data_IF_880176751001
#
_entry.id   IF_880176751001
#
_cell.length_a   1.000
_cell.length_b   1.000
_cell.length_c   1.000
_cell.angle_alpha   90.00
_cell.angle_beta   90.00
_cell.angle_gamma   90.00
#
_symmetry.space_group_name_H-M   'P 1'
#
loop_
_entity.id
_entity.type
_entity.pdbx_description
1 polymer ?
#
# COMPACT_ATOMS: atom_id res chain seq x y z
N UNK A 1 7.12 -6.43 -12.34
CA UNK A 1 7.48 -6.35 -11.18
C UNK A 1 8.07 -8.11 -11.31
N UNK A 2 7.60 -8.71 -11.64
CA UNK A 2 7.72 -10.52 -11.80
C UNK A 2 9.60 -10.80 -11.83
N UNK A 3 10.14 -9.47 -12.64
CA UNK A 3 12.06 -9.15 -12.75
C UNK A 3 12.40 -8.84 -11.94
N UNK A 4 12.09 -8.56 -10.33
CA UNK A 4 12.38 -8.32 -9.19
C UNK A 4 12.00 -9.76 -8.08
N UNK A 5 12.87 -10.12 -7.99
CA UNK A 5 12.75 -11.43 -7.42
C UNK A 5 13.60 -11.82 -6.35
N UNK A 6 13.27 -12.42 -5.07
CA UNK A 6 14.17 -12.59 -3.80
C UNK A 6 15.79 -13.60 -3.95
N UNK A 7 16.70 -13.97 -3.77
CA UNK A 7 16.75 -13.26 -2.67
C UNK A 7 16.81 -11.44 -2.55
N UNK A 8 16.24 -10.84 -2.03
CA UNK A 8 16.77 -9.16 -1.97
C UNK A 8 17.91 -8.63 -1.38
N UNK A 9 18.40 -7.71 -2.44
CA UNK A 9 19.19 -7.08 -1.76
C UNK A 9 18.54 -5.65 -1.99
N UNK A 10 19.08 -4.24 -1.35
CA UNK A 10 18.55 -2.99 -0.99
C UNK A 10 17.74 -2.57 -2.06
N UNK A 11 18.77 -2.45 -3.06
CA UNK A 11 18.12 -1.48 -4.15
C UNK A 11 17.35 -2.54 -4.86
N UNK A 12 17.40 -3.99 -4.97
CA UNK A 12 16.14 -4.54 -5.73
C UNK A 12 14.46 -4.75 -4.73
N UNK A 13 14.99 -4.72 -3.66
CA UNK A 13 13.84 -4.23 -2.35
C UNK A 13 13.13 -2.97 -2.69
N UNK A 14 13.74 -2.06 -2.49
CA UNK A 14 13.78 -0.57 -2.86
C UNK A 14 12.70 -0.55 -4.10
N UNK A 15 13.21 -0.93 -5.37
CA UNK A 15 12.61 -0.95 -6.76
C UNK A 15 11.52 -1.82 -6.77
N UNK A 16 11.29 -2.88 -5.53
CA UNK A 16 10.00 -3.80 -5.68
C UNK A 16 9.06 -2.80 -4.39
N UNK A 17 9.48 -2.14 -3.94
CA UNK A 17 8.76 -0.96 -3.09
C UNK A 17 7.81 0.05 -3.90
N UNK A 18 8.87 -0.15 -4.38
CA UNK A 18 8.49 1.53 -5.57
C UNK A 18 7.37 0.96 -6.50
N UNK A 19 8.29 -0.50 -7.34
CA UNK A 19 6.79 -0.70 -8.16
C UNK A 19 5.11 -1.15 -7.34
N UNK A 20 5.45 -1.38 -6.11
CA UNK A 20 4.45 -1.83 -5.39
C UNK A 20 3.54 -0.81 -5.10
N UNK A 21 4.08 0.49 -4.86
CA UNK A 21 3.01 1.39 -4.78
C UNK A 21 2.64 1.75 -6.09
N UNK A 22 3.80 2.15 -7.17
CA UNK A 22 2.65 2.45 -8.34
C UNK A 22 1.86 1.56 -8.98
N UNK A 23 1.83 0.78 -8.70
CA UNK A 23 0.49 -0.84 -8.96
C UNK A 23 -0.79 -0.10 -8.56
N UNK A 24 -0.66 0.13 -6.88
CA UNK A 24 -1.66 0.77 -6.08
C UNK A 24 -2.21 2.13 -6.56
N UNK A 25 -1.57 2.81 -6.67
CA UNK A 25 -1.91 4.42 -7.54
C UNK A 25 -2.79 4.01 -8.45
N UNK A 26 -2.51 2.69 -9.73
CA UNK A 26 -3.64 2.74 -10.44
C UNK A 26 -5.03 2.47 -10.25
N UNK A 27 -5.24 2.21 -8.91
CA UNK A 27 -6.48 1.78 -8.12
C UNK A 27 -7.25 0.71 -8.92
N UNK A 28 -6.91 -0.10 -10.02
CA UNK A 28 -7.18 -1.47 -10.93
C UNK A 28 -6.77 -2.73 -10.17
N UNK A 29 -8.03 -3.22 -9.40
CA UNK A 29 -8.02 -4.50 -8.96
C UNK A 29 -7.41 -5.35 -9.59
N UNK A 30 -7.78 -5.89 -10.49
CA UNK A 30 -7.41 -7.06 -11.78
C UNK A 30 -5.50 -6.91 -11.86
N UNK A 31 -5.17 -5.49 -11.98
CA UNK A 31 -3.71 -4.93 -12.58
C UNK A 31 -3.00 -5.55 -11.28
N UNK A 32 -3.62 -4.66 -9.68
CA UNK A 32 -3.03 -5.23 -8.60
C UNK A 32 -3.16 -6.63 -8.30
N UNK A 33 -3.85 -7.22 -8.41
CA UNK A 33 -4.00 -8.59 -7.82
C UNK A 33 -2.85 -9.42 -8.71
N UNK A 34 -2.02 -9.00 -9.80
CA UNK A 34 -1.52 -9.47 -10.59
C UNK A 34 -0.01 -10.26 -9.86
N UNK A 35 0.64 -8.93 -8.95
CA UNK A 35 1.39 -8.99 -7.75
C UNK A 35 1.06 -10.09 -7.41
N UNK A 36 0.41 -10.96 -6.86
CA UNK A 36 0.32 -12.06 -5.62
C UNK A 36 0.52 -13.04 -6.38
N UNK A 37 0.33 -14.17 -5.37
CA UNK A 37 0.37 -15.84 -5.97
C UNK A 37 -1.55 -15.50 -5.60
N UNK A 38 -1.62 -17.04 -7.03
CA UNK A 38 -2.83 -16.88 -6.84
C UNK A 38 -3.45 -17.92 -5.51
N UNK A 39 -2.88 -18.15 -5.06
CA UNK A 39 -2.98 -18.95 -3.49
C UNK A 39 -3.00 -18.13 -1.63
N UNK A 40 -2.62 -15.97 -2.49
CA UNK A 40 -1.80 -15.65 -1.39
C UNK A 40 -2.64 -15.21 -0.20
N UNK A 41 -2.02 -15.55 0.84
CA UNK A 41 -2.57 -14.87 2.27
C UNK A 41 -2.70 -13.37 2.55
N UNK A 42 -3.97 -12.79 2.82
CA UNK A 42 -3.98 -11.73 3.07
C UNK A 42 -4.57 -11.24 4.78
N UNK A 43 -3.77 -10.90 5.51
CA UNK A 43 -4.37 -10.23 6.66
C UNK A 43 -4.49 -8.38 6.23
N UNK A 44 -5.49 -7.93 5.96
CA UNK A 44 -6.01 -5.92 5.75
C UNK A 44 -6.33 -5.38 6.95
N UNK A 45 -5.77 -5.17 8.10
CA UNK A 45 -6.55 -4.60 9.34
C UNK A 45 -6.89 -5.89 10.12
N UNK A 46 -8.25 -5.97 9.97
CA UNK A 46 -9.21 -6.90 11.11
C UNK A 46 -10.07 -8.33 9.66
N UNK A 47 -9.60 -7.93 8.41
CA UNK A 47 -10.13 -8.54 7.53
C UNK A 47 -8.89 -9.96 6.97
N UNK A 48 -9.36 -10.99 7.06
CA UNK A 48 -8.36 -12.07 6.55
C UNK A 48 -9.12 -12.91 5.47
N UNK A 49 -8.07 -13.26 4.15
CA UNK A 49 -9.13 -13.87 2.81
C UNK A 49 -7.70 -14.39 2.55
N UNK A 50 -7.96 -15.35 1.14
CA UNK A 50 -7.20 -15.18 0.63
C UNK A 50 -7.30 -15.80 -1.17
N UNK A 51 -6.18 -15.92 -2.03
CA UNK A 51 -6.46 -15.95 -3.65
C UNK A 51 -7.09 -14.69 -4.00
N UNK A 52 -7.12 -14.80 -5.59
CA UNK A 52 -6.72 -13.80 -6.34
C UNK A 52 -8.36 -13.30 -6.73
N UNK A 53 -9.57 -14.02 -6.52
CA UNK A 53 -10.70 -13.13 -6.45
C UNK A 53 -11.39 -12.37 -5.05
N UNK A 54 -10.78 -13.03 -3.92
CA UNK A 54 -11.09 -12.49 -2.79
C UNK A 54 -10.09 -10.89 -2.79
N UNK A 55 -9.28 -10.93 -3.69
CA UNK A 55 -7.97 -10.01 -3.56
C UNK A 55 -8.84 -9.06 -4.37
N UNK A 56 -9.41 -9.31 -5.69
CA UNK A 56 -9.72 -8.49 -6.50
C UNK A 56 -11.17 -7.74 -5.40
N UNK A 57 -12.17 -8.31 -5.09
CA UNK A 57 -12.92 -8.12 -4.34
C UNK A 57 -13.19 -7.28 -3.39
N UNK A 58 -11.95 -7.61 -2.52
CA UNK A 58 -11.64 -6.67 -1.18
C UNK A 58 -10.89 -5.54 -1.92
N UNK A 59 -10.11 -5.21 -2.75
CA UNK A 59 -9.56 -3.79 -3.64
C UNK A 59 -10.61 -3.33 -4.55
N UNK A 60 -11.49 -3.77 -4.99
CA UNK A 60 -12.99 -3.46 -5.48
C UNK A 60 -13.67 -2.31 -4.50
N UNK A 61 -13.94 -3.15 -3.43
CA UNK A 61 -14.48 -2.12 -2.44
C UNK A 61 -13.98 -0.83 -1.56
N UNK A 62 -12.48 -1.21 -1.75
CA UNK A 62 -12.01 -0.40 -1.47
C UNK A 62 -11.80 0.74 -1.69
N UNK A 63 -11.51 0.89 -3.18
CA UNK A 63 -11.58 2.28 -3.97
C UNK A 63 -13.07 2.68 -4.72
N UNK A 64 -14.33 1.78 -4.32
CA UNK A 64 -15.35 2.63 -4.22
C UNK A 64 -15.73 3.09 -3.18
N UNK A 65 -15.20 2.96 -1.63
CA UNK A 65 -14.90 3.65 -0.82
C UNK A 65 -14.09 4.94 -0.40
N UNK A 66 -12.69 4.49 -1.02
CA UNK A 66 -11.64 5.29 -0.84
C UNK A 66 -11.28 6.06 -2.06
N UNK A 67 -11.96 7.15 -2.67
CA UNK A 67 -11.72 8.04 -3.43
C UNK A 67 -10.53 8.72 -3.37
N UNK A 68 -9.71 9.32 -4.79
CA UNK A 68 -8.82 10.18 -4.48
C UNK A 68 -7.72 9.85 -4.33
N UNK A 69 -7.41 8.21 -3.79
CA UNK A 69 -5.96 7.47 -3.43
C UNK A 69 -5.35 8.21 -3.88
N UNK A 70 -3.97 8.26 -3.15
CA UNK A 70 -2.79 8.51 -3.49
C UNK A 70 -1.59 8.13 -2.19
N UNK A 71 -0.70 7.09 -2.96
CA UNK A 71 -0.16 6.20 -2.15
C UNK A 71 1.40 6.32 -2.35
N UNK A 72 2.13 6.96 -1.09
CA UNK A 72 3.81 6.67 -0.71
C UNK A 72 3.88 5.27 -0.06
N UNK A 73 5.06 4.34 -0.77
CA UNK A 73 5.68 3.37 0.05
C UNK A 73 6.89 3.92 0.36
N UNK A 74 7.65 3.10 1.45
CA UNK A 74 8.67 3.28 1.82
C UNK A 74 9.43 1.91 2.78
N UNK A 75 10.53 1.51 1.92
CA UNK A 75 11.73 0.70 2.53
C UNK A 75 11.87 0.75 3.70
N UNK A 76 11.22 -0.21 4.83
CA UNK A 76 11.42 -0.16 6.21
C UNK A 76 12.49 -1.42 6.19
N UNK A 77 12.68 -2.63 6.00
CA UNK A 77 13.77 -3.35 5.82
C UNK A 77 13.54 -4.20 4.88
N UNK A 78 14.07 -5.34 4.69
CA UNK A 78 14.24 -6.55 4.26
C UNK A 78 14.82 -7.72 4.53
N UNK A 79 14.86 -8.84 4.23
CA UNK A 79 15.56 -10.13 4.41
C UNK A 79 15.35 -11.19 3.92
N UNK A 80 16.45 -11.76 2.30
CA UNK A 80 15.57 -12.39 1.84
C UNK A 80 14.78 -13.05 0.82
N UNK A 81 13.38 -13.30 1.37
CA UNK A 81 12.25 -13.64 0.33
C UNK A 81 11.25 -12.29 1.41
N UNK A 82 11.64 -11.35 2.33
CA UNK A 82 10.64 -10.74 3.11
C UNK A 82 11.03 -9.12 2.65
N UNK A 83 9.99 -8.33 2.75
CA UNK A 83 10.22 -7.17 2.95
C UNK A 83 9.08 -6.50 3.84
N UNK A 84 9.93 -5.54 5.16
CA UNK A 84 8.86 -4.49 5.77
C UNK A 84 8.69 -3.64 5.32
N UNK A 85 7.27 -2.60 5.28
CA UNK A 85 7.01 -2.20 4.53
C UNK A 85 6.37 -0.84 4.91
N UNK A 86 6.97 0.87 5.29
CA UNK A 86 6.42 1.39 6.29
C UNK A 86 5.36 2.67 4.92
N UNK A 87 3.88 2.72 4.97
CA UNK A 87 3.09 4.27 3.64
C UNK A 87 2.18 4.67 4.56
N UNK A 88 2.26 5.31 3.72
CA UNK A 88 1.19 6.45 3.82
C UNK A 88 0.31 6.60 2.80
N UNK A 89 -1.10 6.68 3.07
CA UNK A 89 -1.91 7.62 1.28
C UNK A 89 -3.18 8.62 2.19
N UNK A 90 -3.24 8.98 1.46
CA UNK A 90 -4.81 10.14 1.32
C UNK A 90 -5.53 9.69 0.83
N UNK A 91 -7.06 10.15 1.07
CA UNK A 91 -8.13 9.31 0.27
C UNK A 91 -9.28 10.22 0.95
N UNK A 92 -10.62 10.51 0.26
CA UNK A 92 -12.01 11.21 1.02
C UNK A 92 -12.43 9.50 0.70
N UNK A 93 -13.07 9.55 2.17
CA UNK A 93 -13.81 8.39 2.10
C UNK A 93 -15.42 8.77 1.93
N UNK A 94 -15.86 8.12 1.10
CA UNK A 94 -18.13 7.91 0.75
C UNK A 94 -18.40 7.66 1.38
N UNK A 95 -18.52 7.14 2.41
CA UNK A 95 -18.84 6.53 3.81
C UNK A 95 -18.93 7.52 4.87
N UNK A 96 -18.25 8.59 4.46
CA UNK A 96 -18.58 9.49 6.05
C UNK A 96 -17.99 11.04 5.05
N UNK A 97 -18.76 11.52 4.34
CA UNK A 97 -19.04 12.89 3.71
C UNK A 97 -18.01 13.59 3.43
N UNK A 98 -17.55 12.64 2.17
CA UNK A 98 -15.98 12.59 1.57
C UNK A 98 -14.59 13.18 2.26
N UNK A 99 -15.15 13.24 3.89
CA UNK A 99 -13.53 13.69 4.82
C UNK A 99 -12.37 13.35 4.12
N UNK A 100 -11.24 13.54 4.35
CA UNK A 100 -9.62 13.16 3.79
C UNK A 100 -9.81 12.81 5.17
N UNK A 101 -8.97 11.35 4.86
CA UNK A 101 -8.24 11.51 5.79
C UNK A 101 -6.50 10.24 5.45
N UNK A 102 -5.52 10.64 6.17
CA UNK A 102 -4.42 9.99 5.65
C UNK A 102 -4.51 8.47 7.00
N UNK A 103 -3.92 7.40 5.96
CA UNK A 103 -3.69 6.23 6.62
C UNK A 103 -2.19 5.98 6.32
N UNK A 104 -1.84 6.19 7.81
CA UNK A 104 -0.33 5.27 8.22
C UNK A 104 -0.37 3.98 8.79
N UNK A 105 0.37 3.09 8.20
CA UNK A 105 0.29 1.77 7.97
C UNK A 105 1.89 1.09 7.66
N UNK A 106 1.91 0.13 8.15
CA UNK A 106 3.01 -1.27 7.81
C UNK A 106 2.68 -2.29 7.54
N UNK A 107 3.20 -2.71 6.67
CA UNK A 107 3.19 -4.11 5.86
C UNK A 107 4.23 -4.62 5.72
N UNK A 108 3.82 -6.47 6.17
CA UNK A 108 5.12 -7.19 5.86
C UNK A 108 5.13 -8.18 4.72
N UNK A 109 5.73 -8.45 3.72
CA UNK A 109 5.80 -9.04 3.12
C UNK A 109 6.41 -10.15 2.66
N UNK A 110 5.90 -11.14 2.15
CA UNK A 110 6.49 -12.66 1.84
C UNK A 110 6.44 -13.13 0.28
N UNK A 111 7.52 -13.40 -0.17
CA UNK A 111 7.39 -13.65 -1.61
C UNK A 111 7.90 -15.38 -1.86
N UNK A 112 6.79 -15.38 -2.93
CA UNK A 112 7.45 -16.48 -3.76
C UNK A 112 9.05 -16.50 -4.16
N UNK A 113 9.63 -17.37 -4.53
CA UNK A 113 11.35 -17.34 -4.54
C UNK A 113 11.30 -17.49 -6.49
N UNK A 114 10.18 -18.54 -7.31
CA UNK A 114 10.55 -18.56 -8.41
C UNK A 114 9.26 -17.48 -9.30
N UNK A 115 8.76 -17.40 -8.52
CA UNK A 115 7.87 -16.36 -9.61
C UNK A 115 7.98 -14.75 -9.24
N UNK A 116 8.75 -14.24 -8.05
CA UNK A 116 8.69 -12.98 -7.70
C UNK A 116 7.22 -12.42 -7.24
N UNK A 117 6.32 -13.75 -7.01
CA UNK A 117 5.21 -12.71 -6.62
C UNK A 117 4.79 -13.10 -4.90
N UNK A 118 4.13 -12.13 -4.54
CA UNK A 118 4.22 -12.27 -3.28
C UNK A 118 2.79 -13.10 -2.34
N UNK A 119 3.42 -14.02 -1.50
CA UNK A 119 2.27 -15.39 -1.50
C UNK A 119 1.91 -14.61 0.11
N UNK A 120 2.13 -13.81 0.69
CA UNK A 120 1.69 -13.56 2.04
C UNK A 120 1.61 -11.93 2.08
N UNK A 121 0.63 -11.14 2.64
CA UNK A 121 0.61 -9.66 3.05
C UNK A 121 -0.15 -9.59 4.34
N UNK A 122 0.64 -9.07 5.14
CA UNK A 122 -0.17 -8.78 6.40
C UNK A 122 0.13 -6.83 6.38
N UNK A 123 -0.94 -6.56 6.67
CA UNK A 123 -1.32 -4.92 6.51
C UNK A 123 -1.67 -4.18 7.85
N UNK A 124 -1.06 -4.00 8.15
CA UNK A 124 -1.79 -2.92 9.96
C UNK A 124 -1.56 -1.37 9.32
N UNK A 125 -3.11 -0.51 9.54
CA UNK A 125 -2.89 0.85 9.70
C UNK A 125 -4.21 1.53 10.30
N UNK A 126 -3.74 2.43 10.36
CA UNK A 126 -4.82 3.78 11.45
C UNK A 126 -4.96 5.00 10.46
N UNK A 127 -6.17 5.32 10.48
CA UNK A 127 -6.73 6.13 9.68
C UNK A 127 -6.77 7.68 10.90
N UNK A 128 -6.06 8.58 10.34
CA UNK A 128 -5.97 10.12 10.95
C UNK A 128 -7.11 11.14 9.72
N UNK A 129 -8.41 11.82 11.03
CA UNK A 129 -8.86 12.71 9.71
C UNK A 129 -7.45 14.06 9.35
N UNK A 130 -7.79 14.12 8.45
CA UNK A 130 -7.38 15.68 8.12
C UNK A 130 -7.86 17.05 8.19
N UNK A 131 -7.57 17.96 8.45
CA UNK A 131 -8.36 20.03 8.16
C UNK A 131 -8.62 19.96 9.74
N UNK A 132 -8.76 21.48 9.70
CA UNK A 132 -9.70 21.78 11.04
C UNK A 132 -10.38 20.94 11.85
N UNK A 133 -11.14 19.67 11.70
CA UNK A 133 -12.05 19.05 12.60
C UNK A 133 -11.45 18.04 12.81
N UNK A 134 -9.69 17.98 12.26
CA UNK A 134 -9.05 16.31 12.59
C UNK A 134 -7.76 16.96 12.91
N UNK A 135 -6.92 16.86 12.82
CA UNK A 135 -5.31 16.99 12.91
C UNK A 135 -4.56 18.38 12.83
N UNK A 136 -5.71 19.17 12.34
CA UNK A 136 -5.43 20.65 11.86
C UNK A 136 -4.08 20.61 10.77
N UNK A 137 -3.93 19.68 10.28
CA UNK A 137 -2.76 19.68 9.23
C UNK A 137 -3.59 19.60 7.84
N UNK A 138 -2.63 19.94 6.85
CA UNK A 138 -3.32 19.87 5.22
C UNK A 138 -2.87 18.64 4.84
N UNK A 139 -3.17 18.58 3.44
CA UNK A 139 -2.73 16.97 2.70
C UNK A 139 -1.10 16.89 2.30
N UNK A 140 -0.79 15.91 1.99
CA UNK A 140 0.34 16.20 1.38
C UNK A 140 0.65 15.47 0.16
N UNK A 141 -0.58 15.01 -0.15
CA UNK A 141 -0.26 14.46 -1.53
C UNK A 141 -1.82 14.88 -2.50
N UNK A 142 -1.18 16.19 -2.71
CA UNK A 142 -2.49 17.29 -3.29
C UNK A 142 -1.61 17.41 -5.26
N UNK A 143 -2.88 17.65 -5.91
CA UNK A 143 -2.91 17.36 -7.46
C UNK A 143 -1.77 17.61 -8.12
N UNK A 144 -0.76 16.92 -8.97
CA UNK A 144 0.36 17.59 -9.67
C UNK A 144 1.44 17.66 -9.04
N UNK A 145 1.15 16.97 -7.82
CA UNK A 145 2.57 16.33 -6.60
C UNK A 145 3.31 14.79 -7.35
N UNK A 146 4.44 14.95 -7.34
CA UNK A 146 5.29 13.52 -7.14
C UNK A 146 5.24 13.13 -5.92
N UNK A 147 4.53 12.39 -5.39
CA UNK A 147 4.37 11.28 -3.57
C UNK A 147 6.00 11.40 -3.80
N UNK A 148 6.59 10.61 -4.29
CA UNK A 148 8.25 10.33 -4.14
C UNK A 148 8.73 11.62 -3.41
N UNK A 149 8.44 12.59 -4.15
CA UNK A 149 9.41 14.02 -3.71
C UNK A 149 8.91 14.92 -2.56
N UNK A 150 7.56 14.55 -2.00
CA UNK A 150 6.86 14.91 -0.99
C UNK A 150 7.69 14.87 0.69
N UNK A 151 8.10 16.42 1.48
CA UNK A 151 8.81 15.90 2.09
C UNK A 151 8.21 15.46 3.06
N UNK A 152 8.34 14.52 4.01
CA UNK A 152 7.89 13.55 5.57
C UNK A 152 8.74 13.55 6.31
N UNK A 153 8.31 14.37 7.17
CA UNK A 153 9.35 14.72 8.41
C UNK A 153 9.51 13.19 9.47
N UNK A 154 10.63 12.94 10.13
CA UNK A 154 11.37 12.19 10.70
C UNK A 154 9.69 11.93 11.81
N UNK A 155 8.85 13.11 12.54
CA UNK A 155 7.82 12.64 13.55
C UNK A 155 6.56 11.71 12.45
N UNK A 156 6.76 11.41 11.64
CA UNK A 156 5.41 10.77 10.56
C UNK A 156 6.58 9.30 10.07
N UNK A 157 7.35 9.49 10.62
CA UNK A 157 8.41 8.25 9.84
C UNK A 157 8.33 6.66 10.62
#
# INVERSE_FOLDING_TARGET
>A
MADIKPPFTEETARKKVKAAQDMWNTQDPPRVAQGYTPTCIWRNRTSFFSGTENIVEFLTAKWKREHNYRLRKELFSFHDDRIAVQFWYEYQDATDGMRWKRCYGLEDWTFDRETGKMRKRMMSGNDLLLGPDGNGEGRWFVEGVDVNEVPISEKHW
#
